data_IF_680886631119
#
_entry.id   IF_680886631119
#
_cell.length_a   1.000
_cell.length_b   1.000
_cell.length_c   1.000
_cell.angle_alpha   90.00
_cell.angle_beta   90.00
_cell.angle_gamma   90.00
#
_symmetry.space_group_name_H-M   'P 1'
#
loop_
_entity.id
_entity.type
_entity.pdbx_description
1 polymer ?
#
# COMPACT_ATOMS: atom_id res chain seq x y z
N UNK A 1 3.32 15.60 -1.78
CA UNK A 1 2.21 14.73 -2.08
C UNK A 1 1.51 15.06 -0.96
N UNK A 2 0.46 15.49 -0.68
CA UNK A 2 -0.29 15.24 0.54
C UNK A 2 -0.63 14.27 1.01
N UNK A 3 -0.30 13.70 1.92
CA UNK A 3 -0.53 12.77 2.78
C UNK A 3 -1.02 12.89 4.11
N UNK A 4 -1.39 14.06 3.97
CA UNK A 4 -2.12 14.77 5.77
C UNK A 4 -3.54 13.80 5.33
N UNK A 5 -4.51 13.37 4.16
CA UNK A 5 -5.46 12.76 4.70
C UNK A 5 -5.27 11.49 4.79
N UNK A 6 -4.42 10.43 4.82
CA UNK A 6 -3.89 9.36 5.22
C UNK A 6 -4.15 9.22 6.24
N UNK A 7 -5.22 8.13 7.00
CA UNK A 7 -5.45 7.95 8.94
C UNK A 7 -4.38 7.16 9.00
N UNK A 8 -4.05 6.53 8.34
CA UNK A 8 -2.31 6.04 9.39
C UNK A 8 -1.33 6.71 9.64
N UNK A 9 -1.23 8.33 9.24
CA UNK A 9 -0.43 9.44 9.59
C UNK A 9 -0.89 10.42 10.43
N UNK A 10 -2.49 9.99 10.82
CA UNK A 10 -2.94 10.96 11.68
C UNK A 10 -2.44 11.73 12.73
N UNK A 11 -1.74 10.94 13.35
CA UNK A 11 -0.82 11.37 14.58
C UNK A 11 0.60 12.08 14.40
N UNK A 12 1.17 11.95 13.12
CA UNK A 12 2.62 12.73 12.92
C UNK A 12 1.89 14.11 12.50
N UNK A 13 3.09 14.93 13.58
CA UNK A 13 2.89 16.43 13.36
C UNK A 13 3.35 17.22 11.99
N UNK A 14 3.01 17.99 11.73
CA UNK A 14 3.47 18.94 9.95
C UNK A 14 4.85 18.55 10.06
N UNK A 15 5.50 18.42 10.74
CA UNK A 15 7.16 18.68 10.21
C UNK A 15 7.77 16.65 9.89
N UNK A 16 7.15 16.21 10.76
CA UNK A 16 7.40 14.66 10.57
C UNK A 16 6.11 14.14 9.24
N UNK A 17 5.14 14.77 8.91
CA UNK A 17 4.33 15.06 7.98
C UNK A 17 5.35 15.13 6.05
N UNK A 18 6.11 15.92 6.81
CA UNK A 18 6.95 16.94 5.20
C UNK A 18 8.10 15.86 4.98
N UNK A 19 8.96 15.64 6.65
CA UNK A 19 9.46 14.43 6.34
C UNK A 19 9.24 13.33 5.83
N UNK A 20 8.51 12.67 5.97
CA UNK A 20 7.87 11.28 5.29
C UNK A 20 7.65 11.34 4.15
N UNK A 21 6.49 12.85 3.35
CA UNK A 21 6.59 12.90 1.96
C UNK A 21 7.50 13.13 1.60
N UNK A 22 8.95 12.97 1.72
CA UNK A 22 9.95 12.92 0.95
C UNK A 22 10.27 11.55 0.87
N UNK A 23 10.14 10.37 1.53
CA UNK A 23 10.47 9.34 1.60
C UNK A 23 9.35 8.28 0.31
N UNK A 24 8.22 8.93 0.76
CA UNK A 24 7.17 8.60 -0.42
C UNK A 24 7.56 8.57 -1.94
N UNK A 25 7.14 7.50 -2.92
CA UNK A 25 7.34 7.70 -4.24
C UNK A 25 5.84 7.59 -4.74
N UNK A 26 5.40 8.00 -5.65
CA UNK A 26 4.10 7.69 -6.43
C UNK A 26 4.75 7.03 -7.75
N UNK A 27 3.95 5.66 -7.28
CA UNK A 27 3.90 4.86 -8.51
C UNK A 27 2.87 4.24 -9.25
N UNK A 28 2.49 3.55 -10.46
CA UNK A 28 1.06 3.58 -11.14
C UNK A 28 1.60 2.23 -11.81
N UNK A 29 0.76 1.22 -11.51
CA UNK A 29 0.76 -0.33 -12.24
C UNK A 29 -0.63 0.12 -13.09
N UNK A 30 -0.34 -1.60 -14.12
CA UNK A 30 -1.33 -1.93 -15.09
C UNK A 30 -2.40 -2.39 -14.26
N UNK A 31 -3.86 -2.73 -14.76
CA UNK A 31 -4.46 -3.20 -14.14
C UNK A 31 -3.53 -5.24 -14.45
N UNK A 32 -3.71 -6.09 -13.76
CA UNK A 32 -3.07 -7.35 -13.50
C UNK A 32 -1.22 -7.65 -12.96
N UNK A 33 -1.33 -6.48 -12.84
CA UNK A 33 0.70 -6.25 -12.04
C UNK A 33 -0.13 -6.80 -10.72
N UNK A 34 1.38 -7.46 -10.43
CA UNK A 34 1.73 -8.36 -9.56
C UNK A 34 2.44 -7.40 -8.90
N UNK A 35 2.19 -7.17 -7.71
CA UNK A 35 2.74 -5.70 -6.18
C UNK A 35 3.82 -6.49 -5.59
N UNK A 36 3.44 -7.63 -4.93
CA UNK A 36 4.59 -8.73 -4.14
C UNK A 36 3.42 -10.01 -4.67
N UNK A 37 4.64 -11.35 -3.90
CA UNK A 37 3.80 -12.36 -3.76
C UNK A 37 4.01 -12.56 -2.28
N UNK A 38 3.40 -13.53 -2.10
CA UNK A 38 3.68 -14.26 -0.57
C UNK A 38 4.63 -14.77 -0.49
N UNK A 39 5.31 -14.67 0.86
CA UNK A 39 6.68 -15.20 1.09
C UNK A 39 7.77 -14.02 0.61
N UNK A 40 7.65 -13.08 -0.44
CA UNK A 40 8.33 -12.24 -0.50
C UNK A 40 8.38 -11.41 0.36
N UNK A 41 10.60 -10.79 0.50
CA UNK A 41 11.23 -9.85 1.56
C UNK A 41 10.04 -8.62 1.63
N UNK A 42 9.70 -8.47 2.73
CA UNK A 42 8.70 -7.55 3.18
C UNK A 42 9.63 -6.04 3.20
N UNK A 43 10.09 -5.44 2.05
CA UNK A 43 10.98 -3.94 1.90
C UNK A 43 10.19 -2.97 1.75
N UNK A 44 8.87 -3.18 0.89
CA UNK A 44 8.13 -2.08 0.97
C UNK A 44 6.58 -2.10 0.79
N UNK A 45 5.72 -0.92 0.73
CA UNK A 45 4.51 -0.86 1.64
C UNK A 45 3.86 0.03 0.74
N UNK A 46 2.96 -0.12 0.06
CA UNK A 46 1.75 0.38 -0.71
C UNK A 46 0.47 1.63 0.00
N UNK A 47 0.32 2.62 -0.52
CA UNK A 47 -1.26 3.34 -0.24
C UNK A 47 -1.85 3.34 -1.24
N UNK A 48 -2.92 3.01 -1.68
CA UNK A 48 -3.63 2.78 -2.70
C UNK A 48 -4.48 4.80 -2.86
N UNK A 49 -3.92 5.46 -3.67
CA UNK A 49 -4.78 6.41 -3.90
C UNK A 49 -5.94 6.33 -4.72
N UNK A 50 -5.72 5.49 -5.72
CA UNK A 50 -6.65 5.10 -6.59
C UNK A 50 -6.77 3.90 -7.53
N UNK A 51 -7.84 3.23 -7.80
CA UNK A 51 -7.82 1.66 -8.16
C UNK A 51 -8.44 0.72 -7.21
N UNK A 52 -8.41 -0.11 -7.65
CA UNK A 52 -8.31 -1.45 -6.53
C UNK A 52 -7.36 -2.29 -6.81
N UNK A 53 -6.73 -3.17 -5.69
CA UNK A 53 -5.98 -4.45 -5.40
C UNK A 53 -6.51 -5.60 -4.49
N UNK A 54 -6.55 -6.63 -5.37
CA UNK A 54 -6.59 -8.14 -4.86
C UNK A 54 -5.36 -9.06 -3.90
N UNK A 55 -6.18 -8.83 -2.96
CA UNK A 55 -4.73 -9.41 -2.25
C UNK A 55 -5.03 -11.52 -1.66
N UNK A 56 -4.50 -12.15 -2.30
CA UNK A 56 -5.02 -13.47 -2.03
C UNK A 56 -3.66 -14.08 -1.52
N UNK A 57 -4.50 -14.92 -0.56
CA UNK A 57 -3.60 -15.86 0.37
C UNK A 57 -3.63 -17.23 0.22
N UNK A 58 -2.87 -18.24 -0.27
CA UNK A 58 -3.04 -19.62 -0.22
C UNK A 58 -3.24 -20.18 1.13
N UNK A 59 -4.02 -20.24 1.98
CA UNK A 59 -4.46 -21.30 2.29
C UNK A 59 -4.85 -23.05 1.87
N UNK A 60 -4.45 -23.73 2.52
CA UNK A 60 -4.65 -25.63 2.26
C UNK A 60 -5.97 -25.83 1.67
N UNK A 61 -6.71 -24.85 1.80
CA UNK A 61 -8.16 -25.39 1.49
C UNK A 61 -9.39 -23.86 0.96
N UNK A 62 -8.63 -22.66 1.14
CA UNK A 62 -9.46 -21.75 0.89
C UNK A 62 -8.96 -20.76 -0.05
N UNK A 63 -9.53 -19.51 -0.71
CA UNK A 63 -8.20 -18.49 -1.32
C UNK A 63 -9.52 -17.38 -0.72
N UNK A 64 -8.55 -16.93 0.14
CA UNK A 64 -9.42 -15.21 0.99
C UNK A 64 -8.67 -14.47 0.00
N UNK A 65 -10.01 -13.79 -0.50
CA UNK A 65 -9.62 -12.61 -1.76
C UNK A 65 -10.26 -11.12 -0.79
N UNK A 66 -9.32 -10.51 -0.36
CA UNK A 66 -9.62 -9.12 0.31
C UNK A 66 -9.68 -8.53 -1.09
N UNK A 67 -10.48 -7.33 -1.30
CA UNK A 67 -10.88 -6.32 -2.26
C UNK A 67 -11.50 -5.32 -1.36
N UNK A 68 -10.38 -3.95 -1.85
CA UNK A 68 -11.19 -2.90 -1.60
C UNK A 68 -11.16 -2.00 -2.68
#
# INVERSE_FOLDING_TARGET
>A
MDISQIVLFKYLDPKELVKLSQYLQKVSFPRGAILFNENDEGNEMYIILKGKVEVTILDKNDRLVLTT
#
